data_IF_968035211227
#
_entry.id   IF_968035211227
#
_cell.length_a   1.000
_cell.length_b   1.000
_cell.length_c   1.000
_cell.angle_alpha   90.00
_cell.angle_beta   90.00
_cell.angle_gamma   90.00
#
_symmetry.space_group_name_H-M   'P 1'
#
loop_
_entity.id
_entity.type
_entity.pdbx_description
1 polymer ?
#
# COMPACT_ATOMS: atom_id res chain seq x y z
N UNK A 1 -5.95 25.34 0.34
CA UNK A 1 -7.11 25.00 -0.81
C UNK A 1 -7.37 23.97 -0.23
N UNK A 2 -8.41 23.58 -0.39
CA UNK A 2 -8.87 22.00 -0.09
C UNK A 2 -8.86 21.59 -1.96
N UNK A 3 -8.39 20.49 -2.39
CA UNK A 3 -8.58 20.12 -3.45
C UNK A 3 -9.53 18.41 -3.68
N UNK A 4 -10.33 18.50 -4.69
CA UNK A 4 -11.14 17.66 -5.16
C UNK A 4 -10.49 16.42 -5.59
N UNK A 5 -10.47 15.44 -5.46
CA UNK A 5 -10.09 13.60 -6.10
C UNK A 5 -11.35 13.20 -6.18
N UNK A 6 -11.49 12.37 -7.59
CA UNK A 6 -12.45 11.57 -7.76
C UNK A 6 -11.93 10.32 -8.41
N UNK A 7 -12.80 9.86 -7.85
CA UNK A 7 -12.40 8.47 -8.71
C UNK A 7 -13.62 7.90 -9.01
N UNK A 8 -14.00 6.27 -9.85
CA UNK A 8 -15.12 6.08 -10.50
C UNK A 8 -14.85 4.85 -10.40
N UNK A 9 -15.80 4.07 -9.44
CA UNK A 9 -15.98 2.58 -8.81
C UNK A 9 -17.65 2.33 -9.05
N UNK A 10 -17.51 0.51 -9.89
CA UNK A 10 -18.57 0.45 -10.23
C UNK A 10 -19.45 1.49 -11.02
N UNK A 11 -19.09 1.88 -11.81
CA UNK A 11 -19.65 3.45 -12.60
C UNK A 11 -19.95 4.40 -12.07
N UNK A 12 -19.72 4.81 -11.08
CA UNK A 12 -20.65 5.80 -10.41
C UNK A 12 -19.24 6.55 -9.64
N UNK A 13 -19.16 7.91 -9.93
CA UNK A 13 -18.14 8.79 -9.43
C UNK A 13 -18.16 9.19 -8.23
N UNK A 14 -17.03 9.30 -7.22
CA UNK A 14 -17.11 9.46 -5.73
C UNK A 14 -16.17 10.88 -5.79
N UNK A 15 -15.81 11.29 -5.26
CA UNK A 15 -15.33 12.71 -4.86
C UNK A 15 -14.74 12.58 -3.50
N UNK A 16 -14.31 13.02 -3.39
CA UNK A 16 -13.80 13.30 -1.52
C UNK A 16 -12.69 14.17 -1.48
N UNK A 17 -12.25 14.92 -0.32
CA UNK A 17 -11.52 16.18 -0.21
C UNK A 17 -9.85 15.44 0.07
N UNK A 18 -8.63 16.06 -0.78
CA UNK A 18 -7.31 15.96 -0.06
C UNK A 18 -7.00 16.91 0.79
N UNK A 19 -6.83 17.04 1.70
CA UNK A 19 -6.10 17.86 2.58
C UNK A 19 -4.47 18.30 2.23
N UNK A 20 -3.93 16.99 2.52
CA UNK A 20 -2.39 17.12 2.01
C UNK A 20 -2.21 17.20 0.54
N UNK A 21 -1.09 16.21 0.09
CA UNK A 21 -0.33 16.12 -0.93
C UNK A 21 -1.15 15.88 -1.93
N UNK A 22 -2.14 16.52 -2.48
CA UNK A 22 -3.10 15.80 -3.90
C UNK A 22 -2.31 14.90 -4.94
N UNK A 23 -0.79 14.93 -5.10
CA UNK A 23 -0.49 13.99 -5.99
C UNK A 23 -0.29 12.64 -5.75
N UNK A 24 0.07 12.42 -4.35
CA UNK A 24 -0.46 11.05 -3.22
C UNK A 24 -1.54 10.91 -3.12
N UNK A 25 -2.88 11.64 -2.78
CA UNK A 25 -3.89 11.17 -2.63
C UNK A 25 -4.51 10.94 -3.92
N UNK A 26 -4.11 11.20 -5.38
CA UNK A 26 -4.12 10.86 -6.49
C UNK A 26 -3.67 9.23 -6.63
N UNK A 27 -2.32 9.15 -6.31
CA UNK A 27 -1.66 7.91 -6.78
C UNK A 27 -2.61 6.66 -5.95
N UNK A 28 -2.56 7.14 -4.72
CA UNK A 28 -3.92 6.70 -3.66
C UNK A 28 -5.20 5.87 -4.22
N UNK A 29 -5.73 6.66 -4.72
CA UNK A 29 -6.85 6.38 -5.51
C UNK A 29 -6.99 5.54 -6.39
N UNK A 30 -6.19 5.72 -7.51
CA UNK A 30 -5.92 5.08 -8.66
C UNK A 30 -5.40 3.75 -8.08
N UNK A 31 -4.97 3.38 -7.12
CA UNK A 31 -4.11 2.35 -6.89
C UNK A 31 -5.56 1.08 -6.21
N UNK A 32 -6.35 2.49 -5.25
CA UNK A 32 -7.39 1.73 -4.82
C UNK A 32 -8.57 1.31 -6.02
N UNK A 33 -8.55 1.97 -7.40
CA UNK A 33 -9.54 1.60 -8.36
C UNK A 33 -9.18 0.49 -9.17
N UNK A 34 -7.91 0.20 -9.31
CA UNK A 34 -6.97 -0.70 -10.09
C UNK A 34 -6.78 -2.34 -9.35
N UNK A 35 -7.04 -2.23 -7.67
CA UNK A 35 -7.29 -3.38 -7.26
C UNK A 35 -8.60 -3.65 -6.71
N UNK A 36 -9.52 -2.83 -6.77
CA UNK A 36 -11.42 -3.14 -7.20
C UNK A 36 -11.40 -3.50 -8.56
N UNK A 37 -10.78 -3.45 -9.50
CA UNK A 37 -11.27 -3.40 -10.82
C UNK A 37 -11.01 -4.97 -10.66
N UNK A 38 -9.57 -5.02 -10.68
CA UNK A 38 -8.58 -6.84 -10.16
C UNK A 38 -9.73 -7.81 -9.71
N UNK A 39 -10.16 -7.20 -8.44
CA UNK A 39 -10.80 -8.25 -7.80
C UNK A 39 -12.23 -7.98 -8.08
N UNK A 40 -12.82 -7.19 -8.53
CA UNK A 40 -14.14 -7.44 -9.55
C UNK A 40 -13.93 -8.63 -10.98
N UNK A 41 -12.90 -8.27 -11.33
CA UNK A 41 -12.60 -9.11 -12.63
C UNK A 41 -12.31 -10.65 -12.50
N UNK A 42 -11.56 -10.55 -10.86
CA UNK A 42 -11.49 -12.25 -10.54
C UNK A 42 -12.86 -13.05 -9.74
N UNK A 43 -13.73 -11.97 -9.36
CA UNK A 43 -14.87 -12.22 -9.05
C UNK A 43 -15.71 -12.83 -9.88
N UNK A 44 -15.73 -12.29 -11.26
CA UNK A 44 -16.98 -11.94 -12.25
C UNK A 44 -17.28 -13.49 -12.08
N UNK A 45 -16.37 -14.55 -12.47
CA UNK A 45 -16.27 -15.77 -13.57
C UNK A 45 -16.71 -16.52 -12.66
N UNK A 46 -16.93 -16.51 -11.25
CA UNK A 46 -17.33 -17.50 -10.50
C UNK A 46 -18.63 -17.25 -9.52
N UNK A 47 -18.92 -16.11 -9.95
CA UNK A 47 -20.76 -15.94 -8.99
C UNK A 47 -21.87 -14.83 -9.91
N UNK A 48 -22.79 -15.31 -10.19
CA UNK A 48 -23.44 -14.32 -11.07
C UNK A 48 -24.04 -13.08 -10.03
N UNK A 49 -23.58 -13.49 -8.43
CA UNK A 49 -24.08 -12.14 -7.98
C UNK A 49 -23.06 -12.07 -7.11
N UNK A 50 -22.36 -11.41 -7.40
CA UNK A 50 -21.35 -10.49 -6.63
C UNK A 50 -21.40 -9.65 -6.23
N UNK A 51 -21.45 -8.80 -4.79
CA UNK A 51 -22.06 -8.05 -4.14
C UNK A 51 -20.39 -6.85 -4.57
N UNK A 52 -20.68 -5.60 -4.54
CA UNK A 52 -19.86 -4.59 -4.31
C UNK A 52 -19.29 -4.55 -2.52
N UNK A 53 -20.15 -4.71 -1.99
CA UNK A 53 -19.56 -4.35 -0.35
C UNK A 53 -18.48 -5.88 -0.53
N UNK A 54 -18.80 -7.07 -1.17
CA UNK A 54 -18.16 -7.83 -0.91
C UNK A 54 -16.39 -7.73 -1.62
N UNK A 55 -16.90 -6.80 -2.78
CA UNK A 55 -15.64 -6.66 -3.91
C UNK A 55 -14.37 -5.25 -2.71
N UNK A 56 -15.30 -4.51 -2.32
CA UNK A 56 -14.73 -3.44 -1.62
C UNK A 56 -13.97 -3.79 -0.41
N UNK A 57 -14.45 -4.79 0.14
CA UNK A 57 -14.00 -5.42 1.52
C UNK A 57 -13.09 -5.96 1.04
N UNK A 58 -13.08 -6.91 -0.27
CA UNK A 58 -11.81 -8.09 -0.34
C UNK A 58 -10.43 -6.80 -0.73
N UNK A 59 -10.92 -5.93 -1.40
CA UNK A 59 -9.91 -5.21 -2.10
C UNK A 59 -9.23 -4.51 -0.77
N UNK A 60 -9.90 -4.01 0.03
CA UNK A 60 -9.52 -3.42 1.43
C UNK A 60 -8.40 -4.26 1.66
N UNK A 61 -9.12 -5.59 2.08
CA UNK A 61 -7.98 -6.42 2.81
C UNK A 61 -6.90 -6.71 1.98
N UNK A 62 -7.16 -6.92 0.87
CA UNK A 62 -5.75 -6.88 0.12
C UNK A 62 -4.49 -5.98 0.01
N UNK A 63 -5.09 -4.45 0.40
CA UNK A 63 -4.14 -3.45 0.23
C UNK A 63 -4.27 -3.36 1.55
N UNK A 64 -4.37 -3.77 2.66
CA UNK A 64 -4.24 -3.94 3.64
C UNK A 64 -2.97 -4.73 4.23
N UNK A 65 -3.07 -6.30 3.53
CA UNK A 65 -2.26 -6.92 3.59
C UNK A 65 -0.75 -6.72 3.13
N UNK A 66 -1.14 -5.91 1.92
CA UNK A 66 0.38 -5.86 1.62
C UNK A 66 0.68 -4.49 2.17
N UNK A 67 0.28 -3.34 2.50
CA UNK A 67 0.74 -2.60 3.64
C UNK A 67 1.17 -2.88 4.56
N UNK A 68 0.91 -3.99 5.40
CA UNK A 68 1.72 -4.80 6.04
C UNK A 68 2.85 -5.77 6.46
N UNK A 69 2.58 -6.29 4.75
CA UNK A 69 3.96 -6.88 4.11
C UNK A 69 5.27 -5.72 3.69
N UNK A 70 4.60 -4.94 3.23
CA UNK A 70 5.68 -4.01 2.96
C UNK A 70 6.54 -3.34 3.81
N UNK A 71 5.38 -2.98 4.97
CA UNK A 71 6.37 -2.76 6.66
C UNK A 71 7.13 -3.32 7.16
N UNK A 72 6.16 -4.95 6.95
CA UNK A 72 7.37 -5.74 7.69
C UNK A 72 8.83 -6.31 7.28
N UNK A 73 8.39 -6.10 5.99
CA UNK A 73 9.94 -6.42 4.90
C UNK A 73 10.84 -4.96 5.55
N UNK A 74 10.08 -3.82 5.81
CA UNK A 74 10.91 -3.14 5.68
C UNK A 74 11.62 -2.61 7.02
N UNK A 75 10.95 -3.45 8.02
CA UNK A 75 11.45 -3.53 9.59
C UNK A 75 12.36 -4.41 9.29
N UNK A 76 12.40 -5.28 8.56
CA UNK A 76 13.42 -6.80 8.59
C UNK A 76 14.81 -6.04 8.15
N UNK A 77 14.82 -5.40 7.02
CA UNK A 77 16.00 -4.54 6.19
C UNK A 77 16.45 -3.48 6.84
N UNK A 78 16.09 -2.43 7.48
CA UNK A 78 16.27 -1.84 8.77
C UNK A 78 17.07 -2.72 9.85
N UNK A 79 16.25 -3.70 10.30
CA UNK A 79 17.43 -4.20 11.01
C UNK A 79 18.73 -4.66 10.77
N UNK A 80 18.58 -5.71 9.43
CA UNK A 80 19.82 -5.94 8.94
C UNK A 80 20.51 -5.49 8.42
N UNK A 81 20.13 -3.78 8.04
CA UNK A 81 21.54 -3.08 8.17
C UNK A 81 21.55 -2.07 9.56
N UNK A 82 21.09 -2.78 10.20
CA UNK A 82 21.60 -1.99 11.44
C UNK A 82 22.60 -2.70 11.94
N UNK A 83 22.18 -4.56 12.02
CA UNK A 83 23.13 -5.46 12.24
C UNK A 83 24.90 -5.18 11.64
N UNK A 84 24.56 -4.74 10.06
CA UNK A 84 25.80 -4.91 9.35
C UNK A 84 26.44 -3.47 9.65
N UNK A 85 25.73 -2.86 9.99
CA UNK A 85 26.42 -1.24 10.38
C UNK A 85 27.06 -1.63 11.94
N UNK A 86 26.63 -2.31 12.73
CA UNK A 86 27.34 -2.83 14.25
C UNK A 86 28.54 -3.42 13.69
N UNK A 87 28.18 -4.61 12.87
CA UNK A 87 29.37 -5.27 12.79
C UNK A 87 30.51 -4.55 12.21
N UNK A 88 30.32 -3.60 10.78
CA UNK A 88 31.48 -3.02 10.86
C UNK A 88 32.12 -1.70 11.65
N UNK A 89 31.09 -1.17 12.39
CA UNK A 89 31.89 -0.61 13.40
C UNK A 89 32.16 -1.24 14.42
N UNK A 90 32.03 -2.51 15.16
CA UNK A 90 33.40 -2.99 15.79
C UNK A 90 34.46 -3.99 15.30
N UNK A 91 34.65 -4.05 13.30
CA UNK A 91 35.91 -4.04 13.00
C UNK A 91 36.72 -3.18 12.88
N UNK A 92 35.87 -1.71 13.01
CA UNK A 92 36.59 -0.41 12.66
C UNK A 92 37.79 -0.25 13.81
N UNK A 93 36.74 -0.42 15.13
CA UNK A 93 36.75 -0.29 16.50
C UNK A 93 38.14 -1.01 16.76
N UNK A 94 38.24 -2.18 16.16
CA UNK A 94 39.38 -3.14 16.55
C UNK A 94 40.71 -3.13 15.49
N UNK A 95 40.00 -2.87 14.94
CA UNK A 95 41.41 -1.98 13.85
C UNK A 95 42.34 -0.89 14.24
N UNK A 96 41.70 0.48 14.65
CA UNK A 96 41.61 1.28 15.62
C UNK A 96 42.75 1.00 17.20
N UNK A 97 42.27 -0.06 17.75
CA UNK A 97 42.72 -0.60 18.87
C UNK A 97 43.78 -1.44 18.79
N UNK A 98 44.31 -2.32 18.08
CA UNK A 98 44.63 -2.87 17.49
C UNK A 98 46.27 -2.63 17.01
#
# INVERSE_FOLDING_TARGET
MDQLVTIELFGHPFTFKAEKDMAAAKEVADFLVKEVTRVEGELSGKSTSVNKRAILILAALNIASEYFEHKRYHADMLEKLSQKTSHLMDKISVHLNG
#
